data_IF_851367831001
#
_entry.id   IF_851367831001
#
_cell.length_a   1.000
_cell.length_b   1.000
_cell.length_c   1.000
_cell.angle_alpha   90.00
_cell.angle_beta   90.00
_cell.angle_gamma   90.00
#
_symmetry.space_group_name_H-M   'P 1'
#
loop_
_entity.id
_entity.type
_entity.pdbx_description
1 polymer ?
#
# COMPACT_ATOMS: atom_id res chain seq x y z
N UNK A 1 -33.76 -36.87 -6.42
CA UNK A 1 -33.31 -35.59 -5.43
C UNK A 1 -31.70 -35.85 -5.97
N UNK A 2 -31.52 -34.96 -7.04
CA UNK A 2 -30.58 -34.70 -7.87
C UNK A 2 -29.46 -33.07 -7.05
N UNK A 3 -29.03 -34.11 -5.85
CA UNK A 3 -27.53 -33.16 -4.88
C UNK A 3 -26.75 -33.63 -5.89
N UNK A 4 -26.82 -33.95 -6.82
CA UNK A 4 -25.63 -33.58 -7.93
C UNK A 4 -25.70 -32.37 -8.74
N UNK A 5 -26.29 -31.68 -9.35
CA UNK A 5 -26.74 -30.80 -10.26
C UNK A 5 -26.68 -29.38 -9.23
N UNK A 6 -27.04 -29.47 -8.29
CA UNK A 6 -26.58 -28.13 -7.50
C UNK A 6 -25.54 -27.70 -7.19
N UNK A 7 -24.57 -28.94 -6.49
CA UNK A 7 -22.96 -28.98 -6.19
C UNK A 7 -22.33 -27.93 -7.83
N UNK A 8 -22.46 -28.13 -8.47
CA UNK A 8 -21.55 -27.45 -9.58
C UNK A 8 -22.13 -26.12 -9.64
N UNK A 9 -23.22 -25.44 -9.30
CA UNK A 9 -23.65 -24.10 -9.35
C UNK A 9 -23.49 -23.30 -7.71
N UNK A 10 -23.29 -24.68 -6.46
CA UNK A 10 -22.39 -23.89 -5.01
C UNK A 10 -21.16 -23.81 -5.82
N UNK A 11 -20.74 -25.15 -6.11
CA UNK A 11 -18.86 -24.40 -6.36
C UNK A 11 -18.25 -23.85 -7.20
N UNK A 12 -19.17 -23.02 -8.74
CA UNK A 12 -19.26 -21.87 -9.03
C UNK A 12 -19.66 -20.72 -8.41
N UNK A 13 -20.48 -20.48 -7.79
CA UNK A 13 -20.78 -19.67 -6.84
C UNK A 13 -19.54 -18.74 -5.89
N UNK A 14 -19.63 -19.89 -5.76
CA UNK A 14 -18.05 -19.71 -4.79
C UNK A 14 -16.87 -19.57 -4.86
N UNK A 15 -16.44 -20.31 -6.31
CA UNK A 15 -15.25 -20.16 -7.36
C UNK A 15 -15.40 -18.29 -7.70
N UNK A 16 -16.54 -18.10 -8.30
CA UNK A 16 -16.75 -16.93 -8.80
C UNK A 16 -16.64 -15.73 -7.49
N UNK A 17 -17.39 -16.08 -6.25
CA UNK A 17 -17.22 -15.18 -5.19
C UNK A 17 -15.33 -14.73 -4.70
N UNK A 18 -14.89 -16.13 -4.64
CA UNK A 18 -13.65 -15.95 -4.53
C UNK A 18 -12.41 -15.53 -5.51
N UNK A 19 -12.84 -15.42 -6.47
CA UNK A 19 -11.96 -15.07 -7.92
C UNK A 19 -12.60 -13.21 -7.59
N UNK A 20 -13.81 -12.65 -7.57
CA UNK A 20 -14.29 -11.62 -7.42
C UNK A 20 -13.31 -11.23 -5.98
N UNK A 21 -13.00 -11.46 -4.52
CA UNK A 21 -12.26 -11.50 -3.76
C UNK A 21 -11.12 -11.37 -3.78
N UNK A 22 -10.26 -12.07 -4.51
CA UNK A 22 -8.43 -12.17 -5.08
C UNK A 22 -8.12 -11.27 -5.47
N UNK A 23 -9.53 -10.86 -6.92
CA UNK A 23 -9.34 -9.55 -7.99
C UNK A 23 -8.97 -8.00 -7.21
N UNK A 24 -9.97 -8.42 -6.57
CA UNK A 24 -10.09 -6.89 -4.96
C UNK A 24 -8.99 -6.52 -4.45
N UNK A 25 -8.44 -8.04 -4.46
CA UNK A 25 -7.07 -8.11 -3.18
C UNK A 25 -5.96 -7.46 -3.60
N UNK A 26 -5.40 -8.42 -4.97
CA UNK A 26 -4.51 -7.46 -6.02
C UNK A 26 -4.79 -6.41 -6.44
N UNK A 27 -5.99 -5.46 -6.75
CA UNK A 27 -5.96 -4.32 -7.43
C UNK A 27 -5.76 -3.19 -6.12
N UNK A 28 -6.41 -3.58 -4.72
CA UNK A 28 -5.63 -2.81 -3.68
C UNK A 28 -4.12 -2.72 -3.36
N UNK A 29 -3.57 -4.18 -3.13
CA UNK A 29 -2.37 -4.21 -3.50
C UNK A 29 -1.87 -3.88 -4.43
N UNK A 30 -2.01 -3.26 -5.74
CA UNK A 30 -1.13 -2.91 -6.83
C UNK A 30 -1.57 -1.55 -6.80
N UNK A 31 -3.03 -0.73 -6.12
CA UNK A 31 -2.88 0.27 -6.20
C UNK A 31 -2.47 1.30 -4.82
N UNK A 32 -2.22 0.77 -3.95
CA UNK A 32 -1.92 1.20 -2.83
C UNK A 32 0.16 0.84 -2.81
N UNK A 33 0.85 -0.23 -3.57
CA UNK A 33 1.92 0.04 -4.30
C UNK A 33 2.47 1.23 -5.28
N UNK A 34 1.48 2.15 -5.90
CA UNK A 34 1.33 2.81 -6.76
C UNK A 34 1.16 4.56 -5.91
N UNK A 35 0.75 4.25 -5.09
CA UNK A 35 0.82 5.49 -4.06
C UNK A 35 1.73 5.65 -2.73
N UNK A 36 2.16 4.33 -2.51
CA UNK A 36 3.69 4.23 -2.27
C UNK A 36 4.98 4.77 -2.98
N UNK A 37 4.99 5.02 -3.94
CA UNK A 37 5.89 5.16 -5.01
C UNK A 37 5.63 6.56 -5.12
N UNK A 38 4.73 7.45 -4.89
CA UNK A 38 4.70 8.43 -5.04
C UNK A 38 5.50 9.27 -4.17
N UNK A 39 4.74 8.65 -2.64
CA UNK A 39 5.67 9.20 -1.55
C UNK A 39 6.85 8.84 -1.33
N UNK A 40 7.63 8.00 -1.50
CA UNK A 40 8.84 7.70 -1.74
C UNK A 40 9.83 8.44 -2.53
N UNK A 41 8.71 9.11 -3.82
CA UNK A 41 9.65 10.10 -4.48
C UNK A 41 9.44 11.51 -4.26
N UNK A 42 8.62 11.68 -3.30
CA UNK A 42 8.66 12.88 -2.63
C UNK A 42 9.35 13.15 -1.50
N UNK A 43 9.81 11.74 -0.71
CA UNK A 43 10.56 11.69 0.87
C UNK A 43 12.13 11.94 0.50
N UNK A 44 11.96 11.30 -1.02
CA UNK A 44 14.01 11.54 -1.60
C UNK A 44 14.02 13.01 -1.91
N UNK A 45 12.58 13.38 -2.37
CA UNK A 45 13.12 15.55 -2.63
C UNK A 45 12.72 16.16 -1.44
N UNK A 46 11.84 15.68 -0.25
CA UNK A 46 11.77 16.55 0.92
C UNK A 46 12.75 16.54 2.08
N UNK A 47 13.60 15.33 2.08
CA UNK A 47 14.23 14.66 3.26
C UNK A 47 15.83 15.52 2.82
N UNK A 48 16.27 16.12 1.53
CA UNK A 48 17.41 16.82 1.64
C UNK A 48 17.14 18.10 1.71
N UNK A 49 16.43 19.01 2.09
CA UNK A 49 15.78 20.33 1.89
C UNK A 49 15.97 20.41 3.79
N UNK A 50 15.12 19.59 4.66
CA UNK A 50 15.19 19.74 6.49
C UNK A 50 16.21 19.29 6.87
N UNK A 51 17.25 18.24 6.31
CA UNK A 51 18.35 17.72 7.20
C UNK A 51 19.16 18.69 6.82
N UNK A 52 19.70 19.98 6.68
CA UNK A 52 21.08 20.56 7.14
C UNK A 52 20.48 20.98 8.94
N UNK A 53 20.86 20.50 9.45
CA UNK A 53 20.86 21.02 10.84
C UNK A 53 21.87 22.09 10.64
N UNK A 54 21.15 23.42 11.20
CA UNK A 54 21.89 24.81 11.42
C UNK A 54 22.63 24.32 12.09
N UNK A 55 24.08 23.95 11.52
CA UNK A 55 24.81 23.64 12.27
C UNK A 55 25.65 24.92 13.50
N UNK A 56 25.49 24.52 14.25
CA UNK A 56 26.45 25.05 15.71
C UNK A 56 26.30 26.62 15.40
N UNK A 57 25.78 27.29 16.27
CA UNK A 57 26.13 28.48 16.91
C UNK A 57 26.46 27.42 18.43
N UNK A 58 28.35 27.55 18.75
CA UNK A 58 28.50 27.39 19.95
C UNK A 58 28.33 28.81 20.11
N UNK A 59 27.06 29.63 21.00
CA UNK A 59 27.11 30.80 21.38
C UNK A 59 27.75 30.21 22.87
N UNK A 60 29.03 29.87 22.81
CA UNK A 60 29.64 30.08 24.23
C UNK A 60 31.02 31.57 24.12
N UNK A 61 30.02 32.44 24.46
CA UNK A 61 30.64 33.67 25.04
C UNK A 61 29.21 34.87 25.21
N UNK A 62 29.57 35.52 26.31
CA UNK A 62 30.63 35.83 27.48
C UNK A 62 29.84 35.99 29.15
N UNK A 63 30.46 35.80 29.59
CA UNK A 63 30.68 36.70 30.94
C UNK A 63 30.74 37.98 31.10
#
# INVERSE_FOLDING_TARGET
MDLGNHAGFILASYGLALAVVAALVVWVIADGRAQRRRLADLEARGVHRRSQPHAAQPAGESR
#
